data_IF_917852641872
#
_entry.id   IF_917852641872
#
_cell.length_a   1.000
_cell.length_b   1.000
_cell.length_c   1.000
_cell.angle_alpha   90.00
_cell.angle_beta   90.00
_cell.angle_gamma   90.00
#
_symmetry.space_group_name_H-M   'P 1'
#
loop_
_entity.id
_entity.type
_entity.pdbx_description
1 polymer ?
#
# COMPACT_ATOMS: atom_id res chain seq x y z
N UNK A 1 -6.67 -33.86 -69.10
CA UNK A 1 -5.39 -33.14 -68.60
C UNK A 1 -6.12 -32.00 -67.24
N UNK A 2 -6.98 -32.47 -66.53
CA UNK A 2 -7.75 -31.49 -65.66
C UNK A 2 -8.35 -32.22 -64.04
N UNK A 3 -7.03 -32.36 -63.21
CA UNK A 3 -6.99 -32.53 -61.64
C UNK A 3 -5.63 -32.19 -61.56
N UNK A 4 -5.35 -30.94 -60.90
CA UNK A 4 -4.81 -30.43 -59.81
C UNK A 4 -4.86 -28.67 -59.28
N UNK A 5 -5.54 -28.04 -60.14
CA UNK A 5 -5.89 -27.10 -59.63
C UNK A 5 -6.60 -26.55 -58.75
N UNK A 6 -7.84 -27.32 -58.03
CA UNK A 6 -8.48 -27.66 -57.04
C UNK A 6 -8.05 -27.48 -55.51
N UNK A 7 -7.47 -28.35 -55.45
CA UNK A 7 -6.01 -29.03 -54.27
C UNK A 7 -5.99 -27.64 -53.64
N UNK A 8 -4.92 -26.57 -54.53
CA UNK A 8 -3.76 -25.53 -54.18
C UNK A 8 -4.84 -24.71 -53.73
N UNK A 9 -6.40 -24.49 -54.31
CA UNK A 9 -7.09 -23.44 -54.10
C UNK A 9 -7.62 -23.22 -52.38
N UNK A 10 -8.15 -24.83 -52.17
CA UNK A 10 -8.87 -25.19 -50.76
C UNK A 10 -7.90 -24.74 -49.31
N UNK A 11 -6.43 -25.13 -49.73
CA UNK A 11 -5.28 -24.86 -49.12
C UNK A 11 -5.09 -23.59 -48.83
N UNK A 12 -5.23 -22.87 -49.67
CA UNK A 12 -4.95 -21.32 -49.47
C UNK A 12 -6.00 -20.65 -48.63
N UNK A 13 -7.30 -21.21 -48.90
CA UNK A 13 -8.40 -20.71 -47.96
C UNK A 13 -8.91 -21.28 -46.96
N UNK A 14 -8.41 -22.29 -46.57
CA UNK A 14 -7.72 -22.77 -44.83
C UNK A 14 -6.91 -22.26 -44.21
N UNK A 15 -5.71 -21.79 -44.71
CA UNK A 15 -4.82 -20.42 -44.34
C UNK A 15 -5.23 -19.11 -44.13
N UNK A 16 -6.12 -19.04 -44.80
CA UNK A 16 -6.82 -17.56 -44.93
C UNK A 16 -8.35 -17.56 -43.49
N UNK A 17 -8.44 -18.51 -42.98
CA UNK A 17 -9.56 -18.25 -41.89
C UNK A 17 -9.08 -18.31 -40.50
N UNK A 18 -7.39 -18.93 -40.23
CA UNK A 18 -7.22 -18.90 -39.58
C UNK A 18 -6.07 -17.29 -39.43
N UNK A 19 -6.52 -16.76 -39.79
CA UNK A 19 -5.99 -15.02 -39.17
C UNK A 19 -7.03 -14.22 -39.18
N UNK A 20 -8.35 -14.69 -39.15
CA UNK A 20 -9.16 -13.58 -38.51
C UNK A 20 -9.63 -13.74 -36.95
N UNK A 21 -8.41 -13.73 -36.21
CA UNK A 21 -8.74 -13.87 -34.49
C UNK A 21 -9.71 -11.89 -34.25
N UNK A 22 -10.30 -12.33 -34.17
CA UNK A 22 -11.18 -11.28 -33.82
C UNK A 22 -10.77 -11.12 -32.31
N UNK A 23 -10.66 -9.50 -31.98
CA UNK A 23 -10.77 -8.70 -30.91
C UNK A 23 -9.89 -9.14 -29.28
N UNK A 24 -9.02 -8.99 -29.10
CA UNK A 24 -8.61 -8.22 -27.85
C UNK A 24 -8.34 -7.04 -28.45
N UNK A 25 -8.51 -5.80 -28.36
CA UNK A 25 -7.76 -4.90 -28.71
C UNK A 25 -6.90 -4.81 -26.61
N UNK A 26 -5.75 -5.48 -26.44
CA UNK A 26 -4.99 -4.72 -25.44
C UNK A 26 -4.96 -3.05 -25.19
N UNK A 27 -5.92 -3.10 -24.79
CA UNK A 27 -6.16 -1.07 -24.44
C UNK A 27 -5.43 -1.32 -22.81
N UNK A 28 -4.12 -0.94 -23.22
CA UNK A 28 -3.18 -0.35 -22.29
C UNK A 28 -3.70 1.08 -21.80
N UNK A 29 -4.77 1.46 -21.51
CA UNK A 29 -5.93 2.08 -21.01
C UNK A 29 -6.40 1.19 -19.79
N UNK A 30 -6.27 1.46 -18.62
CA UNK A 30 -6.97 1.05 -17.43
C UNK A 30 -8.31 0.96 -17.38
N UNK A 31 -9.15 -0.22 -16.91
CA UNK A 31 -10.32 -0.51 -17.35
C UNK A 31 -11.33 0.72 -16.60
N UNK A 32 -11.72 2.21 -17.21
CA UNK A 32 -12.28 3.22 -16.80
C UNK A 32 -13.76 2.89 -16.69
N UNK A 33 -13.93 1.66 -16.72
CA UNK A 33 -15.48 1.15 -16.52
C UNK A 33 -15.15 0.67 -14.53
N UNK A 34 -14.25 1.07 -14.10
CA UNK A 34 -14.02 0.52 -13.17
C UNK A 34 -14.18 1.81 -11.90
N UNK A 35 -15.06 1.96 -11.41
CA UNK A 35 -15.98 3.02 -10.44
C UNK A 35 -15.43 2.55 -8.67
N UNK A 36 -14.31 3.73 -8.68
CA UNK A 36 -13.92 3.12 -7.82
C UNK A 36 -15.11 3.79 -5.93
N UNK A 37 -15.48 2.63 -5.22
CA UNK A 37 -15.80 3.32 -4.05
C UNK A 37 -15.43 3.21 -3.02
N UNK A 38 -13.94 4.15 -2.72
CA UNK A 38 -13.27 4.11 -1.83
C UNK A 38 -13.86 4.95 -0.31
N UNK A 39 -14.96 5.51 -0.54
CA UNK A 39 -15.17 6.22 0.69
C UNK A 39 -15.16 5.19 1.90
N UNK A 40 -16.37 3.81 1.95
CA UNK A 40 -15.91 3.11 2.63
C UNK A 40 -14.71 2.96 3.15
N UNK A 41 -13.26 3.52 2.65
CA UNK A 41 -12.10 2.43 2.83
C UNK A 41 -11.74 3.61 3.48
N UNK A 42 -11.19 4.50 2.35
CA UNK A 42 -10.37 5.74 2.40
C UNK A 42 -10.94 6.95 3.00
N UNK A 43 -11.75 7.43 4.24
CA UNK A 43 -12.21 8.25 4.21
C UNK A 43 -11.36 9.64 4.36
N UNK A 44 -10.94 10.30 3.47
CA UNK A 44 -10.29 11.62 3.46
C UNK A 44 -10.70 12.54 3.75
N UNK A 45 -10.37 13.13 5.10
CA UNK A 45 -11.08 14.11 5.70
C UNK A 45 -10.05 15.10 5.88
N UNK A 46 -10.16 16.52 6.09
CA UNK A 46 -9.58 17.78 6.14
C UNK A 46 -9.64 17.81 7.88
N UNK A 47 -10.42 17.15 8.58
CA UNK A 47 -10.38 17.53 9.91
C UNK A 47 -9.99 16.45 10.73
N UNK A 48 -9.30 15.10 10.47
CA UNK A 48 -8.23 14.12 10.90
C UNK A 48 -7.63 14.44 9.87
N UNK A 49 -6.19 13.91 10.85
CA UNK A 49 -4.85 13.50 10.56
C UNK A 49 -4.44 12.89 9.42
N UNK A 50 -5.31 12.61 8.49
CA UNK A 50 -4.87 10.89 7.54
C UNK A 50 -4.22 11.90 6.16
N UNK A 51 -3.53 10.71 5.80
CA UNK A 51 -2.30 10.69 4.50
C UNK A 51 -2.94 9.51 3.27
N UNK A 52 -2.68 10.04 2.61
CA UNK A 52 -2.75 8.73 1.02
C UNK A 52 -1.46 8.93 0.56
N UNK A 53 -0.56 8.07 0.20
CA UNK A 53 0.54 8.36 -0.15
C UNK A 53 1.21 7.12 -1.08
N UNK A 54 2.31 7.08 -1.84
CA UNK A 54 2.79 5.99 -2.38
C UNK A 54 4.36 6.32 -1.72
N UNK A 55 4.69 5.14 -1.07
CA UNK A 55 6.07 5.52 -0.14
C UNK A 55 6.78 4.43 -0.22
N UNK A 56 8.10 4.76 -0.11
CA UNK A 56 8.93 3.37 -0.53
C UNK A 56 9.96 3.10 0.66
N UNK A 57 10.27 2.05 1.04
CA UNK A 57 10.68 1.86 2.53
C UNK A 57 12.07 1.61 1.72
N UNK A 58 12.88 2.23 3.00
CA UNK A 58 14.18 2.46 2.93
C UNK A 58 15.29 1.53 3.86
N UNK A 59 14.67 1.34 5.00
CA UNK A 59 14.56 0.30 6.19
C UNK A 59 13.99 -0.35 6.92
N UNK A 60 14.10 -1.47 7.09
CA UNK A 60 13.32 -2.09 8.05
C UNK A 60 13.37 -2.47 9.30
N UNK A 61 13.30 -2.13 10.70
CA UNK A 61 13.63 -2.40 11.66
C UNK A 61 13.29 -4.15 12.22
N UNK A 62 14.34 -4.59 12.88
CA UNK A 62 14.24 -6.38 12.98
C UNK A 62 13.55 -6.46 13.85
N UNK A 63 12.97 -5.31 14.63
CA UNK A 63 12.42 -6.29 16.47
C UNK A 63 10.61 -6.08 16.06
N UNK A 64 10.02 -6.69 16.34
CA UNK A 64 8.55 -6.12 16.58
C UNK A 64 8.85 -5.65 17.89
N UNK A 65 8.08 -4.18 17.81
CA UNK A 65 7.93 -3.39 18.64
C UNK A 65 6.62 -3.67 19.44
N UNK A 66 6.54 -4.35 20.69
CA UNK A 66 5.27 -4.33 21.33
C UNK A 66 5.06 -2.69 22.66
N UNK A 67 4.13 -2.68 22.98
CA UNK A 67 3.78 -1.72 24.55
C UNK A 67 4.06 -2.41 25.63
N UNK A 68 4.04 -1.69 26.68
CA UNK A 68 5.00 -1.92 28.12
C UNK A 68 3.49 -3.34 28.63
N UNK A 69 2.42 -3.35 28.05
CA UNK A 69 1.11 -3.91 28.55
C UNK A 69 1.14 -5.23 27.38
N UNK A 70 1.93 -5.43 26.51
CA UNK A 70 1.81 -6.01 25.71
C UNK A 70 0.41 -6.31 24.21
N UNK A 71 -0.57 -5.22 24.67
CA UNK A 71 -1.68 -4.78 24.02
C UNK A 71 -1.51 -4.45 22.58
N UNK A 72 -0.31 -3.54 22.07
CA UNK A 72 -0.11 -3.19 20.70
C UNK A 72 1.33 -3.79 20.75
N UNK A 73 1.54 -4.55 19.12
CA UNK A 73 2.60 -4.50 18.52
C UNK A 73 2.81 -4.48 16.55
N UNK A 74 3.97 -3.45 16.52
CA UNK A 74 4.47 -3.18 15.83
C UNK A 74 5.87 -3.69 14.55
N UNK A 75 5.51 -3.22 13.44
CA UNK A 75 6.61 -3.33 12.80
C UNK A 75 6.74 -2.06 12.46
N UNK A 76 7.97 -1.60 12.51
CA UNK A 76 8.88 -0.32 12.11
C UNK A 76 9.73 -0.16 10.56
N UNK A 77 9.34 0.53 10.33
CA UNK A 77 10.42 1.19 8.59
C UNK A 77 10.40 2.17 8.82
N UNK A 78 11.98 2.65 8.63
CA UNK A 78 11.83 3.98 7.95
C UNK A 78 11.41 4.26 6.26
N UNK A 79 10.77 5.44 5.97
CA UNK A 79 10.14 5.28 4.09
C UNK A 79 10.97 6.69 3.93
N UNK A 80 10.62 6.61 2.64
CA UNK A 80 10.57 8.57 2.02
C UNK A 80 9.24 8.02 1.05
N UNK A 81 8.73 9.24 1.07
CA UNK A 81 7.13 9.37 0.38
C UNK A 81 8.02 9.55 -1.34
N UNK A 82 7.25 9.02 -1.76
CA UNK A 82 7.51 8.98 -3.62
C UNK A 82 6.36 9.75 -4.20
N UNK A 83 5.28 9.25 -3.77
CA UNK A 83 4.27 10.20 -3.96
C UNK A 83 2.83 10.55 -3.15
N UNK A 84 2.79 12.00 -2.90
CA UNK A 84 1.25 12.14 -1.80
C UNK A 84 -0.03 12.61 -2.65
N UNK A 85 -0.80 11.62 -2.54
CA UNK A 85 -1.97 11.85 -3.53
C UNK A 85 -3.09 12.73 -2.41
N UNK A 86 -3.13 12.49 -1.23
CA UNK A 86 -3.80 13.19 0.18
C UNK A 86 -2.77 13.44 1.11
N UNK A 87 -2.89 14.78 1.60
CA UNK A 87 -2.26 14.99 3.02
C UNK A 87 -3.34 16.29 3.70
N UNK A 88 -4.20 15.65 4.47
CA UNK A 88 -5.12 16.48 5.46
C UNK A 88 -4.04 17.32 6.07
N UNK A 89 -4.93 18.69 6.39
CA UNK A 89 -4.41 20.06 6.74
C UNK A 89 -4.24 20.31 8.44
N UNK A 90 -5.01 19.15 8.85
CA UNK A 90 -4.32 18.61 10.15
C UNK A 90 -3.01 17.49 10.42
N UNK A 91 -2.44 17.26 9.65
CA UNK A 91 -1.15 16.57 9.91
C UNK A 91 -0.30 17.32 10.19
N UNK A 92 0.23 17.27 11.56
CA UNK A 92 1.28 18.32 12.45
C UNK A 92 2.46 17.89 11.44
N UNK A 93 2.74 17.06 10.94
CA UNK A 93 4.13 16.91 9.79
C UNK A 93 3.29 16.98 8.32
N UNK A 94 2.49 17.48 8.01
CA UNK A 94 1.90 18.04 6.42
C UNK A 94 3.09 18.09 5.65
N UNK A 95 3.94 19.30 6.32
CA UNK A 95 5.19 19.63 5.27
C UNK A 95 6.20 18.69 4.53
N UNK A 96 6.36 17.42 5.82
CA UNK A 96 7.34 16.64 5.44
C UNK A 96 6.35 15.75 4.43
N UNK A 97 5.43 15.31 5.08
CA UNK A 97 5.04 13.89 4.08
C UNK A 97 3.94 14.23 2.74
N UNK A 98 4.03 16.11 2.61
CA UNK A 98 3.88 16.41 1.20
C UNK A 98 4.59 16.67 0.18
N UNK A 99 5.87 16.54 0.46
CA UNK A 99 7.09 16.63 -0.29
C UNK A 99 7.68 15.06 -0.37
N UNK A 100 8.31 14.96 -1.58
CA UNK A 100 8.85 13.56 -2.27
C UNK A 100 10.29 13.61 -1.99
N UNK A 101 10.89 12.49 -2.18
CA UNK A 101 11.99 11.80 -0.90
C UNK A 101 12.06 12.40 0.27
N UNK A 102 11.00 12.98 1.25
CA UNK A 102 11.52 13.08 2.92
C UNK A 102 11.24 11.75 3.76
N UNK A 103 11.86 11.83 4.62
CA UNK A 103 11.85 11.05 5.40
C UNK A 103 11.21 10.80 6.57
N UNK A 104 10.50 9.55 7.06
CA UNK A 104 9.32 9.36 8.15
C UNK A 104 9.42 7.82 8.27
N UNK A 105 8.85 7.45 9.55
CA UNK A 105 8.55 6.69 10.05
C UNK A 105 6.87 5.60 10.11
N UNK A 106 7.05 4.57 9.15
CA UNK A 106 6.10 3.79 9.30
C UNK A 106 6.02 2.89 10.28
N UNK A 107 4.56 2.99 10.74
CA UNK A 107 4.14 2.04 12.32
C UNK A 107 2.99 1.23 11.08
N UNK A 108 3.01 -0.37 11.43
CA UNK A 108 2.28 -1.04 10.88
C UNK A 108 2.01 -1.88 11.93
N UNK A 109 0.98 -1.93 12.25
CA UNK A 109 -0.06 -2.41 13.42
C UNK A 109 -0.04 -4.20 12.79
N UNK A 110 0.40 -4.87 14.10
CA UNK A 110 0.50 -6.24 13.98
C UNK A 110 -0.69 -6.87 14.66
N UNK A 111 -1.07 -6.29 15.88
CA UNK A 111 -1.59 -7.04 16.64
C UNK A 111 -3.06 -7.98 16.38
N UNK A 112 -3.54 -8.83 16.91
CA UNK A 112 -4.54 -9.52 15.86
C UNK A 112 -4.33 -10.58 14.91
N UNK A 113 -2.93 -10.29 14.42
CA UNK A 113 -2.60 -11.04 13.71
C UNK A 113 -1.46 -11.83 13.63
N UNK A 114 -1.99 -13.69 13.06
CA UNK A 114 -1.08 -14.71 13.99
C UNK A 114 0.67 -14.14 13.53
N UNK A 115 1.01 -14.49 15.07
CA UNK A 115 2.57 -14.00 14.90
C UNK A 115 3.49 -14.63 13.58
N UNK A 116 3.34 -16.10 13.48
CA UNK A 116 4.12 -16.83 12.25
C UNK A 116 3.55 -15.48 10.76
N UNK A 117 2.91 -14.57 10.56
CA UNK A 117 3.17 -13.67 9.41
C UNK A 117 3.84 -12.66 9.92
N UNK A 118 4.75 -12.03 10.96
CA UNK A 118 5.52 -10.89 11.07
C UNK A 118 6.45 -11.26 10.54
N UNK A 119 7.35 -12.05 10.37
CA UNK A 119 8.42 -12.91 9.44
C UNK A 119 8.15 -12.38 7.89
N UNK A 120 6.91 -12.87 7.51
CA UNK A 120 6.51 -12.78 5.96
C UNK A 120 6.22 -11.11 5.93
N UNK A 121 5.25 -10.43 6.74
CA UNK A 121 5.20 -9.12 6.88
C UNK A 121 6.66 -8.23 7.09
N UNK A 122 7.60 -8.62 7.47
CA UNK A 122 8.57 -7.78 7.50
C UNK A 122 9.42 -8.40 6.41
N UNK A 123 9.11 -9.35 5.37
CA UNK A 123 10.15 -9.44 4.13
C UNK A 123 9.06 -8.57 3.01
N UNK A 124 7.94 -8.57 3.11
CA UNK A 124 7.11 -7.52 2.40
C UNK A 124 7.88 -6.29 2.33
N UNK A 125 8.10 -5.93 3.42
CA UNK A 125 8.35 -4.88 3.92
C UNK A 125 9.18 -4.27 3.18
N UNK A 126 11.07 -5.04 3.29
CA UNK A 126 12.16 -5.73 2.68
C UNK A 126 11.99 -5.36 1.17
N UNK A 127 11.01 -6.10 0.68
CA UNK A 127 11.25 -6.06 -0.79
C UNK A 127 10.19 -5.75 -2.27
N UNK A 128 9.37 -4.95 -1.62
CA UNK A 128 8.45 -4.27 -2.66
C UNK A 128 9.16 -2.61 -2.87
N UNK A 129 8.89 -2.47 -3.87
CA UNK A 129 9.43 -1.59 -4.35
C UNK A 129 8.27 -0.63 -4.01
N UNK A 130 7.30 -0.39 -3.57
CA UNK A 130 6.80 0.81 -2.63
C UNK A 130 5.20 -0.16 -2.21
N UNK A 131 4.92 1.02 -1.38
CA UNK A 131 3.35 1.08 -0.56
C UNK A 131 2.43 2.32 -1.16
N UNK A 132 1.62 1.61 -1.38
CA UNK A 132 0.33 2.53 -1.28
C UNK A 132 -0.15 2.39 0.43
N UNK A 133 -0.02 3.75 0.87
CA UNK A 133 0.14 3.79 2.72
C UNK A 133 -1.44 4.63 2.86
N UNK A 134 -2.77 4.51 3.28
CA UNK A 134 -3.75 5.29 3.95
C UNK A 134 -3.36 5.14 5.28
N UNK A 135 -2.79 6.16 5.75
CA UNK A 135 -2.33 5.87 7.54
C UNK A 135 -2.56 7.42 8.37
N UNK A 136 -2.75 7.25 9.49
CA UNK A 136 -2.58 8.73 10.58
C UNK A 136 -1.12 9.12 10.83
N UNK A 137 -1.34 10.74 10.39
CA UNK A 137 -0.01 11.22 10.94
C UNK A 137 -0.29 11.76 12.33
N UNK A 138 -0.12 10.54 13.42
CA UNK A 138 -0.26 10.62 14.58
C UNK A 138 0.79 10.78 15.53
N UNK A 139 1.12 11.69 15.86
CA UNK A 139 2.35 11.67 16.96
C UNK A 139 2.64 11.69 18.65
N UNK A 140 1.68 10.69 18.85
CA UNK A 140 1.68 11.25 20.10
C UNK A 140 1.44 10.04 21.42
N UNK A 141 1.37 8.69 21.10
CA UNK A 141 0.93 7.91 22.91
C UNK A 141 2.07 7.47 22.49
N UNK A 142 2.61 6.45 21.65
CA UNK A 142 3.91 5.87 22.12
C UNK A 142 5.17 6.04 22.53
N UNK A 143 5.11 7.56 22.72
CA UNK A 143 6.25 8.18 23.17
C UNK A 143 6.50 8.24 24.93
N UNK A 144 5.25 7.64 25.75
CA UNK A 144 5.91 7.29 26.62
C UNK A 144 5.91 5.89 27.51
N UNK A 145 5.60 4.87 26.47
CA UNK A 145 5.55 3.57 27.44
C UNK A 145 6.40 2.61 26.09
N UNK A 146 6.78 3.39 25.03
CA UNK A 146 7.25 1.87 23.70
C UNK A 146 8.46 2.14 23.69
N UNK A 147 9.22 3.10 23.20
CA UNK A 147 10.63 3.65 22.75
C UNK A 147 11.47 2.92 23.96
N UNK A 148 12.42 2.18 24.03
CA UNK A 148 13.33 1.74 24.71
C UNK A 148 14.66 2.79 24.00
N UNK A 149 15.68 2.78 24.93
CA UNK A 149 16.84 4.06 24.58
C UNK A 149 17.75 2.82 23.49
N UNK A 150 17.91 1.74 23.80
CA UNK A 150 17.91 1.14 22.56
C UNK A 150 17.54 1.73 20.90
N UNK A 151 16.15 1.51 20.62
CA UNK A 151 15.73 2.06 19.73
C UNK A 151 15.72 3.28 19.49
N UNK A 152 15.83 4.38 20.43
CA UNK A 152 15.84 5.41 20.40
C UNK A 152 17.20 5.74 19.92
N UNK A 153 18.32 5.32 19.97
CA UNK A 153 19.80 5.48 19.84
C UNK A 153 19.32 4.85 18.26
N UNK A 154 19.30 4.39 17.88
CA UNK A 154 18.72 2.83 16.31
C UNK A 154 18.32 4.31 15.38
N UNK A 155 17.28 4.96 15.82
CA UNK A 155 16.36 5.70 15.25
C UNK A 155 17.37 7.46 14.83
N UNK A 156 18.03 7.70 16.06
CA UNK A 156 18.96 8.81 15.87
C UNK A 156 19.89 8.62 15.13
N UNK A 157 20.57 7.48 15.07
CA UNK A 157 21.31 7.28 13.89
C UNK A 157 21.44 6.90 12.61
N UNK A 158 19.75 6.90 12.38
CA UNK A 158 19.22 7.50 11.08
C UNK A 158 18.83 8.62 10.47
N UNK A 159 19.33 9.26 11.76
CA UNK A 159 18.69 10.91 11.50
C UNK A 159 17.50 11.42 11.91
N UNK A 160 16.78 10.26 12.61
CA UNK A 160 15.76 10.49 13.52
C UNK A 160 15.97 11.59 14.92
N UNK A 161 15.03 12.73 15.51
CA UNK A 161 15.03 13.11 16.20
C UNK A 161 14.28 12.52 17.52
N UNK A 162 14.49 11.77 18.18
CA UNK A 162 13.64 11.12 19.26
C UNK A 162 14.08 11.70 20.56
N UNK A 163 14.37 13.29 20.94
CA UNK A 163 14.90 13.71 22.25
C UNK A 163 13.30 14.09 22.85
N UNK A 164 13.44 14.03 24.54
CA UNK A 164 12.74 13.95 25.12
C UNK A 164 12.85 15.95 25.30
N UNK A 165 11.69 17.00 25.41
CA UNK A 165 11.38 18.00 25.55
C UNK A 165 10.29 18.30 26.40
N UNK A 166 10.95 19.21 27.50
CA UNK A 166 9.45 19.17 28.95
C UNK A 166 9.03 18.00 28.82
N UNK A 167 10.01 17.03 29.70
CA UNK A 167 9.24 15.56 29.82
C UNK A 167 7.87 15.13 28.57
N UNK A 168 7.81 15.58 27.70
CA UNK A 168 7.72 14.82 26.05
C UNK A 168 8.36 14.77 25.29
N UNK A 169 8.54 13.50 24.44
CA UNK A 169 9.16 12.98 23.57
C UNK A 169 8.79 13.50 22.26
N UNK A 170 9.81 14.16 21.40
CA UNK A 170 9.16 14.81 20.32
C UNK A 170 9.80 13.46 19.40
N UNK A 171 8.58 13.30 18.72
CA UNK A 171 8.89 12.12 17.72
C UNK A 171 9.06 12.77 16.11
N UNK A 172 9.54 11.64 15.67
CA UNK A 172 9.71 12.00 14.25
C UNK A 172 8.54 11.90 13.29
N UNK A 173 8.72 12.62 12.35
CA UNK A 173 7.36 12.59 11.46
C UNK A 173 6.60 11.20 11.07
N UNK A 174 5.71 10.62 11.39
CA UNK A 174 5.32 9.09 12.03
C UNK A 174 4.18 9.00 11.00
N UNK A 175 3.83 8.16 10.25
CA UNK A 175 2.58 7.39 9.43
C UNK A 175 1.88 5.96 10.06
N UNK A 176 0.97 6.30 10.61
CA UNK A 176 0.46 4.89 11.95
C UNK A 176 -0.71 4.41 10.85
N UNK A 177 -0.67 3.01 10.74
CA UNK A 177 -1.42 2.26 9.83
C UNK A 177 -1.83 1.53 10.87
N UNK A 178 -3.18 1.74 11.43
CA UNK A 178 -3.63 0.91 12.74
C UNK A 178 -4.11 -0.41 12.13
N UNK A 179 -4.43 -0.72 11.24
CA UNK A 179 -5.72 -1.71 10.74
C UNK A 179 -4.98 -2.06 9.47
N UNK A 180 -4.74 -2.97 8.92
CA UNK A 180 -4.13 -3.87 7.42
C UNK A 180 -5.17 -4.54 6.87
N UNK A 181 -6.48 -4.72 7.64
CA UNK A 181 -7.64 -5.07 7.07
C UNK A 181 -8.31 -4.13 6.21
N UNK A 182 -8.03 -3.25 6.41
CA UNK A 182 -8.93 -2.01 5.66
C UNK A 182 -8.27 -1.45 3.93
N UNK A 183 -7.30 -2.10 3.60
CA UNK A 183 -6.38 -1.34 2.52
C UNK A 183 -5.40 -0.45 2.55
N UNK A 184 -5.14 -0.30 4.48
CA UNK A 184 -4.44 0.55 4.40
C UNK A 184 -2.79 0.57 3.92
N UNK A 185 -2.45 -0.72 3.62
CA UNK A 185 -0.90 -1.18 2.91
C UNK A 185 -1.25 -2.17 1.64
N UNK A 186 -1.22 -1.68 0.71
CA UNK A 186 -1.34 -2.12 -1.00
C UNK A 186 0.25 -2.27 -1.36
N UNK A 187 0.60 -3.73 -1.56
CA UNK A 187 1.86 -3.24 -1.88
C UNK A 187 2.37 -3.41 -3.49
N UNK A 188 3.63 -2.91 -3.73
CA UNK A 188 3.99 -2.73 -5.54
C UNK A 188 5.33 -3.67 -5.59
N UNK A 189 5.08 -4.41 -5.77
CA UNK A 189 6.46 -5.31 -6.52
C UNK A 189 6.18 -5.42 -7.36
N UNK A 190 7.31 -5.09 -8.79
CA UNK A 190 8.11 -5.51 -9.93
C UNK A 190 7.03 -4.46 -10.64
N UNK A 191 6.90 -3.19 -10.21
CA UNK A 191 5.73 -2.21 -10.88
C UNK A 191 4.23 -2.20 -10.63
N UNK A 192 4.12 -3.33 -10.09
CA UNK A 192 2.88 -3.90 -9.64
C UNK A 192 2.00 -3.93 -8.66
N UNK A 193 0.91 -4.38 -8.18
CA UNK A 193 0.21 -4.37 -7.05
C UNK A 193 0.05 -6.20 -6.64
N UNK A 194 0.58 -6.43 -5.62
CA UNK A 194 0.90 -7.71 -5.28
C UNK A 194 0.43 -7.90 -3.34
N UNK A 195 -0.88 -7.85 -3.36
CA UNK A 195 -1.16 -7.82 -1.96
C UNK A 195 -1.51 -9.51 -1.05
N UNK A 196 -1.02 -10.38 -2.20
CA UNK A 196 -1.33 -11.53 -1.51
C UNK A 196 -0.86 -11.92 0.18
N UNK A 197 0.82 -11.45 -0.06
CA UNK A 197 0.89 -11.81 1.78
C UNK A 197 0.23 -10.96 2.79
N UNK A 198 -0.43 -9.89 2.50
CA UNK A 198 -1.15 -8.92 3.33
C UNK A 198 -2.69 -9.82 3.30
N UNK A 199 -3.48 -10.43 2.10
CA UNK A 199 -4.74 -10.77 2.28
C UNK A 199 -4.39 -12.44 3.08
N UNK A 200 -3.45 -12.76 2.75
CA UNK A 200 -3.49 -14.29 4.08
C UNK A 200 -3.18 -13.71 5.52
N UNK A 201 -2.08 -12.88 5.70
CA UNK A 201 -2.31 -12.19 6.89
C UNK A 201 -3.17 -12.41 7.78
N UNK A 202 -4.16 -11.63 6.69
CA UNK A 202 -5.69 -10.66 7.44
C UNK A 202 -6.75 -11.88 7.07
N UNK A 203 -6.53 -12.66 6.18
CA UNK A 203 -7.83 -13.83 6.23
C UNK A 203 -7.88 -15.02 7.25
N UNK A 204 -6.60 -15.30 7.67
CA UNK A 204 -6.05 -16.09 8.89
C UNK A 204 -6.27 -15.11 10.17
N UNK A 205 -6.60 -14.26 10.44
CA UNK A 205 -6.81 -13.53 12.12
C UNK A 205 -7.76 -14.21 12.54
N UNK A 206 -8.67 -13.41 13.64
CA UNK A 206 -9.50 -13.08 14.52
C UNK A 206 -10.50 -12.20 13.88
N UNK A 207 -10.14 -10.79 12.85
CA UNK A 207 -10.86 -9.89 12.15
C UNK A 207 -11.59 -10.63 10.81
N UNK A 208 -11.29 -11.65 10.10
CA UNK A 208 -11.72 -12.29 8.79
C UNK A 208 -13.09 -11.77 8.54
N UNK A 209 -14.20 -11.01 9.07
CA UNK A 209 -15.49 -10.23 8.81
C UNK A 209 -14.76 -9.49 7.90
N UNK A 210 -14.06 -8.46 8.12
CA UNK A 210 -13.21 -7.21 6.92
C UNK A 210 -12.46 -7.73 6.03
N UNK A 211 -12.70 -8.30 5.04
CA UNK A 211 -11.47 -8.75 3.94
C UNK A 211 -10.98 -7.80 3.41
N UNK A 212 -9.43 -7.72 3.58
CA UNK A 212 -8.99 -7.15 2.73
C UNK A 212 -8.36 -8.41 1.12
N UNK A 213 -9.45 -7.91 0.21
CA UNK A 213 -9.88 -8.66 -1.03
C UNK A 213 -9.57 -8.37 -2.31
N UNK A 214 -7.85 -8.87 -2.49
CA UNK A 214 -7.61 -8.14 -3.68
C UNK A 214 -8.11 -8.60 -5.14
N UNK A 215 -8.54 -9.72 -5.10
CA UNK A 215 -9.10 -10.34 -6.17
C UNK A 215 -10.18 -10.62 -6.38
N UNK A 216 -11.40 -9.62 -5.47
CA UNK A 216 -12.74 -9.89 -5.34
C UNK A 216 -13.66 -9.17 -6.76
N UNK A 217 -14.21 -9.83 -7.84
CA UNK A 217 -15.36 -8.74 -8.30
C UNK A 217 -16.26 -7.37 -7.90
N UNK A 218 -16.51 -7.72 -6.04
CA UNK A 218 -17.28 -6.35 -5.80
C UNK A 218 -16.21 -5.52 -5.34
N UNK A 219 -14.67 -5.62 -4.85
CA UNK A 219 -13.89 -5.08 -4.33
C UNK A 219 -12.98 -3.41 -4.62
N UNK A 220 -12.77 -3.01 -3.89
CA UNK A 220 -12.25 -1.55 -4.41
C UNK A 220 -11.61 -1.54 -5.44
N UNK A 221 -11.65 -2.05 -6.51
CA UNK A 221 -11.04 -2.15 -8.24
C UNK A 221 -9.65 -1.24 -8.31
N UNK A 222 -8.76 -1.46 -7.10
CA UNK A 222 -7.06 -2.06 -7.63
C UNK A 222 -6.92 -3.65 -6.90
N UNK A 223 -6.21 -4.00 -8.31
CA UNK A 223 -6.46 -5.66 -8.49
C UNK A 223 -5.03 -5.98 -7.91
N UNK A 224 -5.03 -7.73 -7.73
CA UNK A 224 -3.65 -8.11 -7.93
C UNK A 224 -3.22 -7.86 -9.52
N UNK A 225 -1.43 -7.57 -10.07
CA UNK A 225 -1.43 -7.13 -11.30
C UNK A 225 -2.00 -5.77 -11.60
N UNK A 226 -2.76 -4.96 -11.53
CA UNK A 226 -2.67 -3.92 -11.66
C UNK A 226 -0.98 -3.28 -11.79
N UNK A 227 -1.14 -2.02 -12.48
CA UNK A 227 0.26 -0.96 -12.66
C UNK A 227 0.34 -0.36 -11.59
N UNK A 228 1.16 -0.20 -11.09
CA UNK A 228 1.62 1.51 -10.54
C UNK A 228 0.95 2.64 -10.90
N UNK A 229 1.10 2.75 -12.51
CA UNK A 229 0.60 3.97 -13.57
C UNK A 229 -1.17 3.85 -13.22
N UNK A 230 -2.00 2.86 -12.92
CA UNK A 230 -3.21 2.75 -13.13
C UNK A 230 -3.92 2.84 -11.70
N UNK A 231 -3.03 2.46 -10.53
CA UNK A 231 -3.23 2.37 -9.46
C UNK A 231 -3.70 4.15 -9.07
N UNK A 232 -2.30 4.55 -9.42
CA UNK A 232 -2.04 6.35 -9.91
C UNK A 232 -3.18 6.39 -10.03
N UNK A 233 -3.50 7.04 -11.18
CA UNK A 233 -4.71 7.72 -12.37
C UNK A 233 -5.87 7.53 -11.45
N UNK A 234 -6.42 6.24 -11.03
CA UNK A 234 -7.17 5.53 -9.96
C UNK A 234 -7.68 6.72 -8.69
N UNK A 235 -6.15 6.76 -7.82
CA UNK A 235 -6.20 7.38 -6.64
C UNK A 235 -6.26 8.97 -6.54
N UNK A 236 -5.68 9.33 -8.01
CA UNK A 236 -5.98 10.68 -8.09
C UNK A 236 -7.11 10.95 -8.69
N UNK A 237 -8.07 10.51 -9.63
CA UNK A 237 -9.67 10.45 -9.70
C UNK A 237 -10.26 10.73 -8.74
N UNK A 238 -10.47 9.62 -7.40
CA UNK A 238 -10.19 9.62 -6.20
C UNK A 238 -10.07 10.59 -5.48
N UNK A 239 -9.00 11.19 -4.90
CA UNK A 239 -8.84 12.70 -4.67
C UNK A 239 -9.26 14.02 -4.79
N UNK A 240 -9.81 13.65 -6.26
CA UNK A 240 -10.34 15.24 -6.71
C UNK A 240 -11.87 14.81 -6.77
N UNK A 241 -12.57 14.17 -6.67
CA UNK A 241 -13.75 13.64 -6.76
C UNK A 241 -14.50 14.52 -5.16
N UNK A 242 -13.21 13.82 -3.84
CA UNK A 242 -13.76 13.84 -2.84
C UNK A 242 -13.53 15.14 -1.93
N UNK A 243 -12.40 15.66 -2.43
CA UNK A 243 -11.94 17.05 -2.14
C UNK A 243 -12.07 18.24 -2.64
N UNK A 244 -13.37 18.49 -3.21
CA UNK A 244 -14.04 19.18 -3.92
C UNK A 244 -14.47 20.63 -3.24
#
# INVERSE_FOLDING_TARGET
>A
MKRNVMASVLSLLMLLSLCCGCQGKNSDAPDSSRIPYFDEIFTLSEDRPVVLADVAVQKVYPQVFADEYGDEAYLIAKCSIQKAFFVSTQCPNRAILSTAGNSFLLWLKVNGLQEEYYPELQELLQRADSFIVYAEDEPSWFGRYGLDEEMARTLEQDGFNCRVVEDQMVFPPSLYINDIYMWSLIPIIDGKVDGTVVERAVEESHYAEMVYEIDQEDSPRIYNGDTIEEVYQFLEEYVKEHTK
#
